data_IF_739514386039
#
_entry.id   IF_739514386039
#
_cell.length_a   1.000
_cell.length_b   1.000
_cell.length_c   1.000
_cell.angle_alpha   90.00
_cell.angle_beta   90.00
_cell.angle_gamma   90.00
#
_symmetry.space_group_name_H-M   'P 1'
#
loop_
_entity.id
_entity.type
_entity.pdbx_description
1 polymer ?
#
# COMPACT_ATOMS: atom_id res chain seq x y z
N UNK A 1 -33.35 27.17 -57.62
CA UNK A 1 -32.59 28.14 -56.22
C UNK A 1 -33.81 27.73 -54.87
N UNK A 2 -32.91 27.21 -54.09
CA UNK A 2 -32.07 27.18 -53.59
C UNK A 2 -31.66 25.57 -52.72
N UNK A 3 -30.51 25.37 -52.65
CA UNK A 3 -29.39 24.19 -52.28
C UNK A 3 -30.13 23.18 -50.78
N UNK A 4 -29.93 21.93 -51.17
CA UNK A 4 -30.16 21.07 -50.09
C UNK A 4 -28.16 21.12 -49.63
N UNK A 5 -28.49 21.05 -48.17
CA UNK A 5 -27.01 20.83 -47.62
C UNK A 5 -27.16 20.19 -46.13
N UNK A 6 -26.77 18.51 -46.95
CA UNK A 6 -26.25 17.83 -46.24
C UNK A 6 -25.33 17.93 -45.22
N UNK A 7 -25.63 17.57 -43.87
CA UNK A 7 -24.70 17.91 -43.02
C UNK A 7 -23.74 16.49 -42.65
N UNK A 8 -22.03 16.38 -43.38
CA UNK A 8 -21.23 15.75 -43.15
C UNK A 8 -20.78 15.52 -42.15
N UNK A 9 -21.51 14.20 -41.41
CA UNK A 9 -20.43 13.01 -40.89
C UNK A 9 -19.12 13.79 -40.95
N UNK A 10 -18.81 13.46 -39.89
CA UNK A 10 -17.11 13.90 -38.90
C UNK A 10 -16.67 12.33 -37.96
N UNK A 11 -17.15 11.14 -38.95
CA UNK A 11 -16.11 10.31 -38.97
C UNK A 11 -14.80 10.50 -39.10
N UNK A 12 -14.06 10.09 -38.51
CA UNK A 12 -12.62 9.82 -38.28
C UNK A 12 -11.79 10.69 -38.34
N UNK A 13 -10.95 10.47 -36.69
CA UNK A 13 -9.85 11.35 -36.37
C UNK A 13 -9.06 10.02 -35.65
N UNK A 14 -9.18 8.63 -35.57
CA UNK A 14 -8.84 7.66 -34.56
C UNK A 14 -8.01 6.84 -35.94
N UNK A 15 -6.74 7.59 -36.10
CA UNK A 15 -5.71 6.20 -36.81
C UNK A 15 -5.74 5.32 -36.02
N UNK A 16 -4.96 4.19 -36.35
CA UNK A 16 -5.29 2.58 -35.54
C UNK A 16 -4.55 2.78 -34.07
N UNK A 17 -5.61 2.86 -33.06
CA UNK A 17 -4.91 3.41 -32.37
C UNK A 17 -3.81 2.89 -30.95
N UNK A 18 -3.02 4.02 -31.21
CA UNK A 18 -1.74 3.67 -30.69
C UNK A 18 -2.00 3.70 -29.11
N UNK A 19 -0.95 2.29 -29.21
CA UNK A 19 -1.54 1.51 -27.71
C UNK A 19 -0.96 2.32 -26.72
N UNK A 20 -1.80 3.14 -26.19
CA UNK A 20 -1.30 4.01 -24.52
C UNK A 20 -0.37 3.35 -23.68
N UNK A 21 0.90 4.24 -23.10
CA UNK A 21 1.61 3.47 -22.85
C UNK A 21 1.34 3.85 -21.15
N UNK A 22 1.71 2.83 -20.01
CA UNK A 22 1.82 3.29 -18.55
C UNK A 22 2.68 2.98 -18.12
N UNK A 23 3.39 3.77 -17.02
CA UNK A 23 4.77 3.61 -16.80
C UNK A 23 4.08 3.58 -14.93
N UNK A 24 4.57 2.51 -14.08
CA UNK A 24 3.96 2.51 -12.75
C UNK A 24 4.78 2.45 -12.17
N UNK A 25 5.38 3.34 -11.32
CA UNK A 25 6.64 3.65 -10.14
C UNK A 25 6.11 2.59 -8.51
N UNK A 26 6.48 1.95 -8.18
CA UNK A 26 6.47 0.79 -7.25
C UNK A 26 6.09 -0.89 -7.77
N UNK A 27 6.51 -1.38 -7.47
CA UNK A 27 5.58 -2.94 -7.97
C UNK A 27 4.68 -3.34 -6.53
N UNK A 28 3.88 -2.42 -5.82
CA UNK A 28 2.75 -3.30 -5.11
C UNK A 28 1.79 -3.55 -5.25
N UNK A 29 0.28 -4.04 -4.45
CA UNK A 29 -0.60 -4.43 -4.58
C UNK A 29 -0.94 -3.60 -5.82
N UNK A 30 -0.97 -2.01 -5.51
CA UNK A 30 -1.97 -1.13 -6.86
C UNK A 30 -1.35 -2.04 -8.13
N UNK A 31 0.11 -1.47 -8.37
CA UNK A 31 0.77 -1.95 -9.58
C UNK A 31 0.12 -3.64 -9.61
N UNK A 32 0.03 -4.47 -9.07
CA UNK A 32 -0.20 -5.94 -9.62
C UNK A 32 -1.87 -6.08 -9.60
N UNK A 33 -2.48 -5.68 -9.14
CA UNK A 33 -4.11 -4.92 -9.31
C UNK A 33 -4.42 -4.28 -10.93
N UNK A 34 -3.68 -3.34 -11.02
CA UNK A 34 -3.28 -2.94 -12.38
C UNK A 34 -3.26 -3.57 -13.11
N UNK A 35 -2.11 -4.41 -13.29
CA UNK A 35 -1.45 -5.67 -14.61
C UNK A 35 -2.50 -6.33 -14.33
N UNK A 36 -2.69 -7.18 -13.22
CA UNK A 36 -3.85 -8.22 -13.07
C UNK A 36 -4.91 -8.07 -13.69
N UNK A 37 -5.72 -6.44 -13.67
CA UNK A 37 -7.21 -6.25 -14.57
C UNK A 37 -6.93 -5.83 -16.04
N UNK A 38 -5.19 -5.80 -16.49
CA UNK A 38 -5.20 -5.70 -17.69
C UNK A 38 -4.78 -6.77 -18.30
N UNK A 39 -4.43 -7.94 -17.62
CA UNK A 39 -4.35 -9.33 -18.25
C UNK A 39 -5.82 -9.71 -18.29
N UNK A 40 -6.97 -9.90 -17.34
CA UNK A 40 -8.32 -10.08 -17.43
C UNK A 40 -8.51 -9.40 -18.78
N UNK A 41 -8.45 -8.19 -19.13
CA UNK A 41 -9.45 -7.25 -20.37
C UNK A 41 -8.51 -8.03 -21.35
N UNK A 42 -7.12 -8.22 -21.93
CA UNK A 42 -6.23 -9.02 -22.94
C UNK A 42 -7.31 -10.58 -23.21
N UNK A 43 -7.60 -11.12 -22.21
CA UNK A 43 -8.04 -12.78 -22.45
C UNK A 43 -9.73 -12.58 -23.15
N UNK A 44 -10.47 -11.64 -22.61
CA UNK A 44 -11.49 -10.92 -23.34
C UNK A 44 -11.47 -10.45 -25.16
N UNK A 45 -10.17 -10.13 -25.59
CA UNK A 45 -9.96 -9.26 -26.69
C UNK A 45 -9.94 -8.09 -26.28
N UNK A 46 -10.26 -7.21 -25.36
CA UNK A 46 -10.16 -5.91 -25.01
C UNK A 46 -8.99 -5.43 -25.03
N UNK A 47 -9.22 -3.76 -25.15
CA UNK A 47 -7.69 -3.26 -25.37
C UNK A 47 -7.58 -2.49 -23.89
N UNK A 48 -6.06 -2.60 -24.16
CA UNK A 48 -5.25 -2.40 -22.77
C UNK A 48 -4.09 -2.04 -23.24
N UNK A 49 -3.52 -0.85 -22.39
CA UNK A 49 -2.11 -0.29 -22.53
C UNK A 49 -0.93 -1.52 -22.27
N UNK A 50 0.11 -0.58 -22.73
CA UNK A 50 1.53 -1.14 -22.62
C UNK A 50 1.94 -0.98 -21.32
N UNK A 51 2.05 -1.28 -20.46
CA UNK A 51 2.56 -1.07 -18.96
C UNK A 51 3.61 -1.80 -18.61
N UNK A 52 4.43 -0.94 -18.09
CA UNK A 52 6.08 -1.26 -17.36
C UNK A 52 5.94 -0.54 -16.06
N UNK A 53 6.24 -1.56 -14.80
CA UNK A 53 5.95 -1.06 -13.44
C UNK A 53 8.10 -1.42 -13.01
N UNK A 54 8.68 -0.24 -12.39
CA UNK A 54 9.57 -0.26 -11.86
C UNK A 54 9.58 -0.07 -10.37
N UNK A 55 10.78 -0.96 -9.90
CA UNK A 55 10.60 -0.79 -8.30
C UNK A 55 11.70 -1.22 -8.51
N UNK A 56 12.63 -0.48 -7.01
CA UNK A 56 14.03 -1.23 -6.69
C UNK A 56 13.98 -2.61 -6.00
N UNK A 57 13.34 -2.80 -5.56
CA UNK A 57 13.17 -3.93 -4.42
C UNK A 57 11.96 -5.15 -5.20
N UNK A 58 11.74 -5.15 -6.14
CA UNK A 58 10.70 -6.18 -6.99
C UNK A 58 9.40 -6.24 -6.39
N UNK A 59 8.55 -6.89 -7.20
CA UNK A 59 6.98 -7.10 -6.53
C UNK A 59 7.14 -7.53 -5.54
N UNK A 60 5.89 -7.13 -4.66
CA UNK A 60 5.94 -6.93 -2.97
C UNK A 60 7.07 -6.12 -1.81
N UNK A 61 8.27 -5.67 -2.19
CA UNK A 61 9.42 -5.54 -1.43
C UNK A 61 9.30 -4.50 -0.46
N UNK A 62 8.05 -3.60 0.19
CA UNK A 62 7.56 -3.08 1.23
C UNK A 62 6.55 -4.46 1.99
N UNK A 63 6.48 -5.13 1.55
CA UNK A 63 5.48 -6.12 2.10
C UNK A 63 6.67 -7.57 2.92
N UNK A 64 8.07 -7.40 2.63
CA UNK A 64 8.99 -8.01 3.18
C UNK A 64 9.97 -7.00 3.98
N UNK A 65 10.93 -7.51 4.45
CA UNK A 65 12.25 -7.39 5.49
C UNK A 65 12.96 -6.39 4.34
N UNK A 66 12.93 -6.82 3.13
CA UNK A 66 13.78 -5.65 2.23
C UNK A 66 13.07 -4.42 1.99
N UNK A 67 11.72 -4.40 2.40
CA UNK A 67 11.90 -3.06 2.40
C UNK A 67 11.26 -2.34 3.27
N UNK A 68 11.94 -3.02 4.67
CA UNK A 68 12.21 -2.30 6.09
C UNK A 68 10.91 -1.59 6.64
N UNK A 69 9.89 -2.02 6.05
CA UNK A 69 8.55 -1.69 6.52
C UNK A 69 8.06 -2.29 7.55
N UNK A 70 8.62 -3.64 7.85
CA UNK A 70 8.13 -5.11 8.18
C UNK A 70 8.82 -6.26 8.16
N UNK A 71 8.92 -7.15 9.32
CA UNK A 71 9.63 -8.40 9.16
C UNK A 71 8.93 -9.38 8.42
N UNK A 72 7.67 -9.02 7.96
CA UNK A 72 7.38 -10.17 6.95
C UNK A 72 5.92 -11.52 7.98
N UNK A 73 6.55 -10.81 9.19
CA UNK A 73 6.30 -11.59 10.39
C UNK A 73 4.61 -11.51 10.48
N UNK A 74 4.33 -10.26 10.57
CA UNK A 74 3.14 -9.66 11.26
C UNK A 74 1.93 -9.72 10.26
N UNK A 75 0.52 -9.95 11.12
CA UNK A 75 -0.45 -10.61 9.94
C UNK A 75 -1.26 -9.00 9.34
N UNK A 76 -1.68 -9.50 7.88
CA UNK A 76 -2.15 -8.55 7.49
C UNK A 76 -3.47 -8.09 7.78
N UNK A 77 -3.70 -6.39 8.41
CA UNK A 77 -4.73 -5.57 8.74
C UNK A 77 -5.77 -5.81 7.99
N UNK A 78 -5.95 -6.39 7.09
CA UNK A 78 -7.23 -6.10 6.39
C UNK A 78 -7.53 -7.99 6.29
N UNK A 79 -9.20 -8.18 5.48
CA UNK A 79 -9.39 -9.35 5.10
C UNK A 79 -8.37 -9.50 3.86
N UNK A 80 -7.80 -10.76 3.78
CA UNK A 80 -7.02 -11.40 2.60
C UNK A 80 -7.77 -11.16 1.20
N UNK A 81 -8.69 -11.43 1.45
CA UNK A 81 -10.24 -11.35 0.75
C UNK A 81 -10.50 -9.74 -0.77
N UNK A 82 -9.92 -8.98 -0.23
CA UNK A 82 -9.73 -7.46 -0.24
C UNK A 82 -8.52 -7.58 -1.13
N UNK A 83 -8.27 -8.47 -1.97
CA UNK A 83 -7.31 -8.76 -3.22
C UNK A 83 -7.14 -7.67 -4.13
N UNK A 84 -5.91 -8.01 -4.99
CA UNK A 84 -6.10 -7.12 -5.82
C UNK A 84 -7.33 -7.27 -7.45
N UNK A 85 -8.47 -7.77 -6.80
CA UNK A 85 -9.45 -8.20 -7.86
C UNK A 85 -10.51 -7.30 -7.27
N UNK A 86 -10.63 -7.37 -5.86
CA UNK A 86 -11.88 -6.62 -5.23
C UNK A 86 -12.28 -4.93 -5.10
N UNK A 87 -13.53 -4.63 -5.37
CA UNK A 87 -14.58 -5.60 -5.01
C UNK A 87 -15.22 -6.32 -5.97
N UNK A 88 -14.53 -6.59 -7.48
CA UNK A 88 -14.99 -7.27 -8.74
C UNK A 88 -16.38 -6.74 -9.04
N UNK A 89 -16.44 -5.78 -9.06
CA UNK A 89 -17.36 -4.74 -9.70
C UNK A 89 -16.95 -3.94 -11.01
N UNK A 90 -16.76 -4.19 -12.11
CA UNK A 90 -15.80 -3.87 -13.16
C UNK A 90 -16.81 -2.92 -13.86
N UNK A 91 -16.76 -1.76 -14.29
CA UNK A 91 -17.40 -0.43 -15.06
C UNK A 91 -16.74 -0.11 -16.00
N UNK A 92 -15.54 -0.94 -16.40
CA UNK A 92 -14.97 0.38 -17.72
C UNK A 92 -14.96 -0.70 -19.17
N UNK A 93 -16.07 -1.92 -18.77
CA UNK A 93 -15.92 -2.85 -20.29
C UNK A 93 -17.89 -3.17 -20.58
N UNK A 94 -18.38 -1.79 -20.09
CA UNK A 94 -20.03 -1.99 -20.71
C UNK A 94 -20.20 -3.59 -20.24
N UNK A 95 -21.23 -3.79 -21.26
CA UNK A 95 -21.87 -4.90 -20.84
C UNK A 95 -21.08 -6.48 -20.58
N UNK A 96 -19.54 -5.93 -20.85
CA UNK A 96 -19.09 -7.08 -20.68
C UNK A 96 -18.00 -7.20 -19.33
N UNK A 97 -18.75 -5.74 -18.62
CA UNK A 97 -17.77 -6.22 -17.21
C UNK A 97 -18.02 -7.32 -16.28
N UNK A 98 -19.25 -8.15 -16.12
CA UNK A 98 -18.96 -9.15 -15.51
C UNK A 98 -18.06 -10.10 -15.75
N UNK A 99 -17.79 -10.64 -17.33
CA UNK A 99 -16.60 -11.27 -18.08
C UNK A 99 -15.32 -11.06 -17.48
N UNK A 100 -15.49 -9.52 -17.55
CA UNK A 100 -13.48 -8.73 -17.08
C UNK A 100 -13.79 -9.40 -15.46
N UNK A 101 -14.45 -9.36 -14.40
CA UNK A 101 -14.74 -9.68 -12.88
C UNK A 101 -14.36 -11.19 -13.09
N UNK A 102 -15.36 -11.75 -13.68
CA UNK A 102 -14.61 -13.36 -13.73
C UNK A 102 -13.93 -13.77 -14.00
N UNK A 103 -12.86 -13.27 -15.28
CA UNK A 103 -11.32 -13.34 -15.93
C UNK A 103 -10.46 -13.17 -14.42
N UNK A 104 -10.89 -11.82 -13.97
CA UNK A 104 -9.98 -11.15 -13.14
C UNK A 104 -10.06 -12.36 -11.37
N UNK A 105 -11.41 -12.90 -11.19
CA UNK A 105 -10.98 -13.74 -10.22
C UNK A 105 -10.22 -14.80 -10.23
N UNK A 106 -9.46 -14.98 -11.26
CA UNK A 106 -8.34 -15.95 -11.08
C UNK A 106 -7.10 -15.71 -10.57
N UNK A 107 -6.95 -14.07 -10.52
CA UNK A 107 -5.70 -13.53 -9.88
C UNK A 107 -6.44 -13.45 -8.27
N UNK A 108 -7.70 -14.00 -7.73
CA UNK A 108 -7.66 -13.62 -6.62
C UNK A 108 -6.92 -14.56 -4.91
N UNK A 109 -7.27 -14.18 -4.20
CA UNK A 109 -6.35 -14.61 -2.63
C UNK A 109 -6.96 -16.21 -2.78
N UNK A 110 -8.06 -16.54 -2.99
CA UNK A 110 -8.58 -18.41 -3.05
C UNK A 110 -7.68 -18.89 -4.00
N UNK A 111 -7.90 -18.13 -5.32
CA UNK A 111 -7.23 -18.90 -6.68
C UNK A 111 -5.69 -19.34 -6.11
N UNK A 112 -5.20 -18.15 -5.65
CA UNK A 112 -3.50 -18.69 -4.86
C UNK A 112 -3.13 -19.64 -3.74
N UNK A 113 -4.42 -19.74 -2.81
CA UNK A 113 -4.46 -20.47 -2.09
C UNK A 113 -4.48 -22.45 -2.81
N UNK A 114 -5.45 -22.04 -3.59
CA UNK A 114 -5.73 -23.29 -4.32
C UNK A 114 -4.68 -24.02 -5.42
N UNK A 115 -4.28 -22.93 -5.93
CA UNK A 115 -2.72 -23.02 -6.78
C UNK A 115 -1.45 -23.90 -6.01
N UNK A 116 -1.60 -23.27 -4.74
CA UNK A 116 -0.91 -23.64 -3.53
C UNK A 116 -1.16 -24.84 -2.10
N UNK A 117 -2.33 -25.75 -3.21
CA UNK A 117 -2.50 -26.56 -1.83
C UNK A 117 -2.79 -26.16 -0.46
N UNK A 118 -3.47 -24.81 -0.40
CA UNK A 118 -4.01 -24.12 0.67
C UNK A 118 -5.12 -24.03 1.28
N UNK A 119 -5.87 -23.86 0.46
CA UNK A 119 -7.21 -23.69 0.76
C UNK A 119 -8.28 -24.15 1.93
N UNK A 120 -8.14 -25.58 1.76
CA UNK A 120 -8.85 -26.27 2.60
C UNK A 120 -8.65 -25.76 4.15
N UNK A 121 -7.06 -26.01 4.16
CA UNK A 121 -6.57 -25.63 5.47
C UNK A 121 -6.67 -24.19 6.02
N UNK A 122 -6.93 -23.43 5.04
CA UNK A 122 -7.19 -21.74 5.20
C UNK A 122 -8.53 -21.59 5.99
N UNK A 123 -9.64 -22.56 5.12
CA UNK A 123 -11.11 -22.47 5.50
C UNK A 123 -11.23 -23.30 6.95
N UNK A 124 -10.49 -24.07 7.01
CA UNK A 124 -10.46 -25.16 8.57
C UNK A 124 -10.41 -24.17 9.37
N UNK A 125 -9.30 -23.13 9.46
CA UNK A 125 -8.64 -22.79 10.45
C UNK A 125 -9.33 -21.40 10.75
N UNK A 126 -10.48 -20.94 9.82
CA UNK A 126 -11.53 -19.89 10.16
C UNK A 126 -10.87 -18.61 9.47
N UNK A 127 -10.13 -18.29 8.32
CA UNK A 127 -9.48 -17.98 7.30
C UNK A 127 -8.79 -16.57 7.76
N UNK A 128 -7.63 -17.19 8.82
CA UNK A 128 -6.85 -16.60 9.33
C UNK A 128 -6.18 -14.87 8.17
N UNK A 129 -6.13 -13.81 8.82
CA UNK A 129 -5.56 -13.18 7.84
C UNK A 129 -3.96 -13.83 7.99
N UNK A 130 -3.30 -13.03 6.54
CA UNK A 130 -2.33 -14.06 6.11
C UNK A 130 -0.77 -13.06 6.63
N UNK A 131 0.38 -13.54 6.86
CA UNK A 131 1.44 -12.97 7.34
C UNK A 131 1.76 -11.73 5.87
N UNK A 132 2.32 -10.65 6.15
CA UNK A 132 2.98 -9.71 5.14
C UNK A 132 3.91 -10.61 4.42
N UNK A 133 5.20 -11.86 4.64
CA UNK A 133 5.77 -11.94 3.80
C UNK A 133 4.92 -13.55 2.60
N UNK A 134 3.58 -13.62 3.30
CA UNK A 134 2.58 -14.47 2.75
C UNK A 134 1.95 -13.81 1.20
N UNK A 135 1.59 -12.24 2.14
CA UNK A 135 1.20 -11.60 1.25
C UNK A 135 1.60 -11.37 -0.04
N UNK A 136 3.05 -10.80 0.12
CA UNK A 136 4.09 -10.71 -0.61
C UNK A 136 4.27 -11.98 -1.59
N UNK A 137 4.27 -12.87 -0.96
CA UNK A 137 4.04 -14.36 -2.03
C UNK A 137 2.79 -14.19 -2.97
N UNK A 138 1.63 -13.85 -2.60
CA UNK A 138 0.20 -13.67 -3.19
C UNK A 138 0.37 -12.89 -4.31
N UNK A 139 1.29 -11.18 -4.06
CA UNK A 139 1.32 -10.64 -4.89
C UNK A 139 2.13 -10.86 -6.05
N UNK A 140 3.15 -11.61 -5.54
CA UNK A 140 4.61 -11.87 -6.46
C UNK A 140 3.74 -13.25 -7.17
N UNK A 141 2.98 -14.00 -7.10
CA UNK A 141 2.32 -14.81 -7.65
C UNK A 141 1.33 -14.64 -8.98
N UNK A 142 0.45 -13.33 -8.53
CA UNK A 142 -0.44 -12.37 -9.25
C UNK A 142 0.18 -11.79 -10.40
N UNK A 143 1.45 -11.08 -10.06
CA UNK A 143 2.46 -10.50 -10.94
C UNK A 143 2.75 -11.20 -12.13
N UNK A 144 3.19 -12.15 -11.86
CA UNK A 144 3.93 -13.27 -12.66
C UNK A 144 3.00 -13.96 -13.41
N UNK A 145 1.77 -14.24 -12.82
CA UNK A 145 0.50 -14.93 -13.40
C UNK A 145 0.24 -14.31 -14.51
N UNK A 146 -0.04 -12.67 -14.58
CA UNK A 146 -0.67 -11.67 -15.12
C UNK A 146 0.57 -11.21 -16.47
N UNK A 147 2.06 -11.78 -16.01
CA UNK A 147 2.76 -11.15 -17.28
C UNK A 147 3.23 -10.14 -17.08
N UNK A 148 3.71 -9.42 -15.61
CA UNK A 148 4.32 -8.40 -15.31
C UNK A 148 5.47 -8.01 -15.63
N UNK A 149 5.68 -6.94 -16.91
CA UNK A 149 6.83 -6.37 -17.48
C UNK A 149 7.55 -5.41 -16.10
N UNK A 150 8.27 -5.94 -15.25
CA UNK A 150 9.01 -5.43 -14.36
C UNK A 150 10.72 -5.22 -14.52
N UNK A 151 10.82 -3.85 -14.18
CA UNK A 151 12.15 -3.34 -14.24
C UNK A 151 12.77 -3.38 -13.20
N UNK A 152 13.98 -3.86 -12.44
CA UNK A 152 14.44 -3.60 -11.09
C UNK A 152 15.50 -2.70 -11.29
N UNK A 153 14.57 -0.98 -11.00
CA UNK A 153 15.58 0.06 -10.79
C UNK A 153 14.89 0.95 -9.54
N UNK A 154 15.32 1.85 -9.69
CA UNK A 154 15.17 3.40 -8.80
C UNK A 154 14.58 4.75 -9.62
N UNK A 155 13.31 4.94 -9.60
CA UNK A 155 13.31 6.22 -9.67
C UNK A 155 13.86 7.48 -9.61
N UNK A 156 14.57 8.16 -9.92
CA UNK A 156 15.46 8.80 -8.60
C UNK A 156 15.14 10.45 -9.59
N UNK A 157 14.31 10.65 -11.03
CA UNK A 157 14.25 12.09 -11.37
C UNK A 157 12.78 11.64 -12.39
N UNK A 158 12.20 12.33 -12.02
CA UNK A 158 11.01 12.30 -13.13
C UNK A 158 10.88 13.95 -14.15
N UNK A 159 10.58 13.71 -15.12
CA UNK A 159 10.35 15.31 -15.85
C UNK A 159 9.66 14.57 -16.86
N UNK A 160 8.78 16.13 -18.00
CA UNK A 160 7.46 16.27 -18.93
C UNK A 160 8.71 16.59 -19.95
N UNK A 161 8.91 15.67 -21.14
CA UNK A 161 9.33 16.04 -22.69
C UNK A 161 8.46 15.90 -23.62
N UNK A 162 8.19 16.58 -24.29
CA UNK A 162 7.14 16.47 -25.42
C UNK A 162 6.24 15.90 -25.36
N UNK A 163 5.34 16.56 -24.32
CA UNK A 163 4.59 15.98 -23.74
C UNK A 163 4.41 14.44 -22.68
N UNK A 164 5.31 13.64 -22.78
CA UNK A 164 5.32 12.51 -22.15
C UNK A 164 6.10 12.62 -21.08
N UNK A 165 6.16 11.82 -20.27
CA UNK A 165 6.92 11.46 -18.74
C UNK A 165 7.84 11.03 -19.35
N UNK A 166 9.16 11.28 -18.48
CA UNK A 166 10.33 10.85 -18.47
C UNK A 166 11.06 10.66 -16.89
N UNK A 167 11.01 9.33 -16.83
CA UNK A 167 11.94 8.69 -16.20
C UNK A 167 13.05 8.49 -15.83
N UNK A 168 13.48 8.79 -15.11
CA UNK A 168 15.44 8.79 -14.87
C UNK A 168 15.34 7.54 -13.86
N UNK A 169 15.49 6.20 -14.13
CA UNK A 169 15.69 5.26 -13.61
C UNK A 169 17.18 4.60 -13.30
N UNK A 170 17.96 4.73 -11.85
CA UNK A 170 19.19 4.09 -11.73
C UNK A 170 18.80 2.49 -11.63
N UNK A 171 19.99 1.77 -11.89
CA UNK A 171 20.56 0.47 -12.18
C UNK A 171 21.75 0.67 -11.44
N UNK A 172 21.96 -1.00 -11.12
CA UNK A 172 23.46 -0.90 -11.01
C UNK A 172 24.40 -0.92 -12.45
N UNK A 173 24.00 -0.86 -13.52
CA UNK A 173 24.36 -0.95 -14.79
C UNK A 173 24.42 1.09 -15.24
N UNK A 174 24.26 1.72 -13.91
CA UNK A 174 23.65 3.29 -14.85
C UNK A 174 22.81 3.75 -14.72
N UNK A 175 22.48 5.05 -15.35
CA UNK A 175 21.15 5.36 -15.74
C UNK A 175 20.76 4.97 -16.80
N UNK A 176 19.19 5.18 -16.85
CA UNK A 176 18.55 4.87 -17.90
C UNK A 176 17.46 5.55 -18.05
N UNK A 177 17.01 6.06 -19.40
CA UNK A 177 15.85 6.80 -19.09
C UNK A 177 14.10 6.00 -19.60
N UNK A 178 13.43 6.10 -19.01
CA UNK A 178 11.79 5.21 -19.30
C UNK A 178 10.90 6.66 -19.74
N UNK A 179 9.95 6.16 -20.92
CA UNK A 179 9.33 7.14 -21.19
C UNK A 179 7.60 6.77 -21.51
N UNK A 180 6.56 7.20 -21.00
CA UNK A 180 5.07 6.94 -21.46
C UNK A 180 4.39 8.04 -21.46
N UNK A 181 3.41 7.75 -21.82
CA UNK A 181 2.31 8.99 -22.04
C UNK A 181 1.76 9.03 -20.64
N UNK A 182 1.57 7.52 -20.09
CA UNK A 182 0.89 7.84 -18.60
C UNK A 182 2.14 7.78 -17.45
N UNK A 183 1.60 7.98 -16.24
CA UNK A 183 2.12 7.65 -15.21
C UNK A 183 0.97 7.43 -13.60
N UNK A 184 1.55 6.83 -13.40
CA UNK A 184 1.20 6.07 -12.11
C UNK A 184 2.07 5.78 -10.89
N UNK A 185 2.15 6.75 -9.90
CA UNK A 185 3.29 6.73 -8.58
C UNK A 185 1.78 5.61 -7.53
N UNK A 186 2.74 4.85 -6.83
CA UNK A 186 2.61 3.84 -5.60
C UNK A 186 3.47 3.83 -5.10
N UNK A 187 2.84 3.38 -3.73
CA UNK A 187 3.90 3.08 -2.60
C UNK A 187 4.35 4.29 -1.45
N UNK A 188 4.25 3.46 -0.27
CA UNK A 188 4.58 4.75 0.85
C UNK A 188 5.27 5.63 0.90
N UNK A 189 6.68 5.66 0.23
CA UNK A 189 8.06 6.22 -0.02
C UNK A 189 8.57 5.57 0.82
N UNK A 190 9.88 6.10 1.53
CA UNK A 190 10.70 5.04 1.97
C UNK A 190 10.62 5.19 3.40
N UNK A 191 11.20 3.88 4.11
CA UNK A 191 11.03 3.46 5.45
C UNK A 191 11.74 4.39 6.33
N UNK A 192 12.90 5.06 6.04
CA UNK A 192 14.04 5.65 6.41
C UNK A 192 13.78 7.05 6.61
N UNK A 193 12.65 7.50 6.35
CA UNK A 193 12.52 9.16 6.77
C UNK A 193 12.14 9.29 8.53
N UNK A 194 12.68 10.20 9.14
CA UNK A 194 12.72 10.83 10.00
C UNK A 194 11.76 12.13 10.54
N UNK A 195 10.79 12.15 11.07
CA UNK A 195 9.54 13.40 10.82
C UNK A 195 10.51 14.83 11.75
N UNK A 196 11.62 14.33 12.31
CA UNK A 196 12.45 15.40 12.93
C UNK A 196 13.27 15.49 12.65
N UNK A 197 14.19 15.27 11.59
CA UNK A 197 15.06 15.31 11.06
C UNK A 197 16.29 14.23 10.89
N UNK A 198 17.52 13.76 10.85
CA UNK A 198 18.64 12.83 11.16
C UNK A 198 19.49 13.17 12.30
N UNK A 199 20.25 12.26 12.99
CA UNK A 199 21.11 12.76 13.77
C UNK A 199 21.03 12.77 15.40
N UNK A 200 19.57 12.15 16.06
CA UNK A 200 19.82 12.55 17.25
C UNK A 200 20.16 11.27 17.82
N UNK A 201 20.81 10.81 18.83
CA UNK A 201 21.19 9.39 19.39
C UNK A 201 19.18 8.54 19.84
N UNK A 202 19.81 7.65 19.81
CA UNK A 202 18.42 6.91 20.12
C UNK A 202 16.80 6.92 19.53
N UNK A 203 16.81 8.31 18.10
CA UNK A 203 15.99 8.01 17.74
C UNK A 203 15.45 6.97 16.31
N UNK A 204 14.87 6.63 16.21
CA UNK A 204 15.05 5.36 14.79
C UNK A 204 13.85 5.91 13.47
N UNK A 205 14.14 5.67 12.55
CA UNK A 205 13.39 5.55 11.50
C UNK A 205 12.47 3.80 11.39
N UNK A 206 11.64 3.89 10.93
CA UNK A 206 10.95 2.81 10.82
C UNK A 206 11.98 1.18 10.35
N UNK A 207 13.01 1.99 9.69
CA UNK A 207 14.13 1.12 8.72
C UNK A 207 15.32 0.74 10.13
N UNK A 208 15.76 1.94 10.79
CA UNK A 208 16.24 1.95 11.57
C UNK A 208 16.23 0.70 12.69
N UNK A 209 15.08 0.94 13.20
CA UNK A 209 14.39 0.26 13.98
C UNK A 209 14.66 -1.34 14.08
N UNK A 210 13.59 -1.79 12.78
CA UNK A 210 13.67 -2.84 11.89
C UNK A 210 15.51 -3.64 12.04
N UNK A 211 16.14 -2.79 11.22
CA UNK A 211 17.82 -3.15 11.25
C UNK A 211 18.09 -3.24 12.21
N UNK A 212 17.90 -2.49 13.57
CA UNK A 212 18.33 -2.42 15.30
C UNK A 212 18.02 -4.16 15.85
N UNK A 213 16.74 -4.06 15.12
CA UNK A 213 16.46 -5.51 15.87
C UNK A 213 16.46 -6.85 15.53
N UNK A 214 17.12 -6.79 14.18
CA UNK A 214 17.33 -8.02 13.39
C UNK A 214 19.20 -8.18 13.81
N UNK A 215 19.59 -7.14 14.22
CA UNK A 215 20.92 -7.64 14.50
C UNK A 215 20.98 -7.93 15.92
N UNK A 216 20.09 -7.55 16.44
CA UNK A 216 19.74 -8.09 18.36
C UNK A 216 20.14 -7.00 18.81
N UNK A 217 20.16 -6.00 18.67
CA UNK A 217 20.78 -4.52 19.73
C UNK A 217 19.72 -4.54 20.42
N UNK A 218 20.22 -4.30 21.96
CA UNK A 218 19.40 -3.68 22.78
C UNK A 218 18.46 -2.79 23.07
N UNK A 219 17.49 -2.81 23.04
CA UNK A 219 16.11 -1.77 23.49
C UNK A 219 16.24 -1.09 24.97
N UNK A 220 16.33 -0.22 25.05
CA UNK A 220 16.03 1.21 26.34
C UNK A 220 14.48 0.36 27.07
N UNK A 221 14.65 0.61 28.38
CA UNK A 221 13.61 0.46 28.87
C UNK A 221 12.61 1.27 28.94
N UNK A 222 12.81 2.46 28.21
CA UNK A 222 11.76 3.35 28.38
C UNK A 222 11.19 4.19 26.74
N UNK A 223 10.25 3.52 25.95
CA UNK A 223 10.53 3.72 24.95
C UNK A 223 9.50 4.49 24.48
N UNK A 224 9.45 5.49 22.91
CA UNK A 224 8.69 6.50 22.59
C UNK A 224 8.28 6.03 21.03
N UNK A 225 7.20 5.73 20.84
CA UNK A 225 6.45 5.12 19.61
C UNK A 225 5.74 6.39 18.51
N UNK A 226 6.02 7.02 17.59
CA UNK A 226 5.28 8.22 17.19
C UNK A 226 4.48 7.61 15.98
N UNK A 227 2.99 7.82 16.37
CA UNK A 227 1.63 7.24 15.72
C UNK A 227 1.02 6.03 16.52
N UNK A 228 -0.19 5.82 15.40
CA UNK A 228 -1.10 5.22 15.74
C UNK A 228 -1.84 4.41 14.94
N UNK A 229 -1.01 3.97 13.69
CA UNK A 229 -1.44 3.26 12.41
C UNK A 229 -0.64 1.68 12.35
N UNK A 230 -1.20 1.34 11.95
CA UNK A 230 -0.61 -0.63 11.70
C UNK A 230 1.18 -0.79 11.30
N UNK A 231 1.89 0.36 10.96
CA UNK A 231 3.42 0.31 11.52
C UNK A 231 3.92 0.43 13.06
N UNK A 232 3.01 1.70 13.57
CA UNK A 232 3.37 1.94 14.81
C UNK A 232 2.85 0.19 15.82
N UNK A 233 1.58 0.05 15.51
CA UNK A 233 1.14 -1.23 16.20
C UNK A 233 2.14 -2.18 16.21
N UNK A 234 2.37 -2.70 14.87
CA UNK A 234 3.74 -3.80 15.11
C UNK A 234 5.05 -3.19 15.51
N UNK A 235 5.06 -2.51 15.40
CA UNK A 235 6.56 -1.89 16.21
C UNK A 235 6.07 -2.23 17.86
N UNK A 236 5.10 -1.82 18.32
CA UNK A 236 5.43 -1.57 20.05
C UNK A 236 4.61 -3.29 20.29
N UNK A 237 3.90 -4.00 19.22
CA UNK A 237 3.99 -5.39 19.58
C UNK A 237 5.15 -6.34 19.63
N UNK A 238 6.11 -5.97 18.92
CA UNK A 238 7.50 -6.21 19.28
C UNK A 238 8.44 -5.94 19.93
N UNK A 239 7.80 -4.79 20.84
CA UNK A 239 8.97 -3.81 21.57
C UNK A 239 8.27 -4.92 22.97
N UNK A 240 6.75 -5.55 23.19
CA UNK A 240 6.15 -6.06 24.28
C UNK A 240 6.85 -7.58 24.26
N UNK A 241 7.22 -8.18 22.70
CA UNK A 241 8.25 -9.33 22.69
C UNK A 241 9.29 -9.44 23.60
N UNK A 242 9.84 -8.20 23.07
CA UNK A 242 11.35 -7.46 23.63
C UNK A 242 10.97 -7.10 25.49
N UNK A 243 10.11 -7.41 26.32
CA UNK A 243 9.58 -7.32 27.44
C UNK A 243 10.15 -5.83 27.88
N UNK A 244 9.92 -4.63 26.77
CA UNK A 244 10.24 -3.07 27.42
C UNK A 244 9.75 -2.80 28.37
N UNK A 245 9.96 -2.16 29.63
CA UNK A 245 9.42 -2.07 30.40
C UNK A 245 8.23 -0.89 30.64
N UNK A 246 8.33 0.47 29.36
CA UNK A 246 7.51 1.06 29.23
C UNK A 246 7.46 1.77 27.87
N UNK A 247 6.43 1.72 27.52
CA UNK A 247 6.20 2.03 26.03
C UNK A 247 4.94 2.92 25.81
N UNK A 248 5.53 4.06 25.58
CA UNK A 248 4.59 5.33 25.11
C UNK A 248 4.29 5.63 23.81
N UNK A 249 3.16 5.58 23.22
CA UNK A 249 2.57 5.47 21.95
C UNK A 249 2.11 7.54 21.78
N UNK A 250 2.57 7.85 20.81
CA UNK A 250 2.24 9.32 20.88
C UNK A 250 2.02 9.47 19.80
N UNK A 251 -0.02 9.92 19.59
CA UNK A 251 -0.87 10.42 18.13
C UNK A 251 -1.36 11.82 18.54
N UNK A 252 -2.12 12.47 17.49
CA UNK A 252 -2.78 13.27 17.63
C UNK A 252 -4.03 12.74 18.38
N UNK A 253 -4.72 11.75 18.12
CA UNK A 253 -6.22 11.25 18.51
C UNK A 253 -6.24 11.55 20.28
N UNK A 254 -7.27 11.93 20.85
CA UNK A 254 -7.80 11.73 22.29
C UNK A 254 -7.39 10.41 22.81
N UNK A 255 -7.49 9.26 21.66
CA UNK A 255 -6.95 7.90 22.21
C UNK A 255 -6.28 7.18 20.98
N UNK A 256 -5.74 5.74 21.41
CA UNK A 256 -5.61 4.96 20.29
C UNK A 256 -6.58 4.24 20.05
N UNK A 257 -7.27 4.52 18.49
CA UNK A 257 -8.47 4.12 18.18
C UNK A 257 -8.23 2.82 17.35
N UNK A 258 -9.10 2.01 17.34
CA UNK A 258 -8.88 0.96 16.36
C UNK A 258 -10.47 1.17 14.68
N UNK A 259 -9.57 0.80 13.71
CA UNK A 259 -10.56 0.90 12.64
C UNK A 259 -11.71 1.04 13.15
N UNK A 260 -12.62 1.47 12.24
CA UNK A 260 -14.12 0.86 12.19
C UNK A 260 -14.31 -0.05 10.99
N UNK A 261 -14.52 -0.89 11.64
CA UNK A 261 -14.65 -1.67 10.59
C UNK A 261 -16.57 -2.42 10.46
N UNK A 262 -17.14 -1.29 10.68
CA UNK A 262 -18.95 -1.68 10.68
C UNK A 262 -18.52 -2.12 8.98
N UNK A 263 -20.01 -2.54 8.82
CA UNK A 263 -20.25 -3.00 7.42
C UNK A 263 -20.93 -1.57 6.58
N UNK A 264 -20.79 -0.39 7.02
CA UNK A 264 -21.19 1.09 6.44
C UNK A 264 -19.94 1.87 6.34
N UNK A 265 -19.20 1.49 7.01
CA UNK A 265 -17.49 1.98 7.14
C UNK A 265 -16.97 1.00 5.76
N UNK A 266 -16.91 0.02 5.91
CA UNK A 266 -16.13 -0.85 4.83
C UNK A 266 -16.67 -0.74 3.01
N UNK A 267 -18.04 -0.79 3.44
CA UNK A 267 -19.11 0.02 1.94
C UNK A 267 -18.77 0.91 1.75
N UNK A 268 -17.58 2.06 1.91
CA UNK A 268 -17.02 3.26 1.55
C UNK A 268 -15.70 3.07 0.96
N UNK A 269 -15.12 1.96 1.38
CA UNK A 269 -14.01 1.94 0.73
C UNK A 269 -13.89 0.99 -0.42
N UNK A 270 -15.01 0.05 -0.07
CA UNK A 270 -15.39 -1.01 -0.97
C UNK A 270 -16.22 -0.47 -2.55
N UNK A 271 -16.96 0.84 -2.38
CA UNK A 271 -17.58 1.60 -3.36
C UNK A 271 -17.40 2.91 -3.03
N UNK A 272 -17.12 3.42 -3.28
CA UNK A 272 -16.91 4.99 -3.17
C UNK A 272 -18.06 5.59 -3.52
N UNK A 273 -18.92 5.22 -4.17
CA UNK A 273 -19.84 5.77 -5.16
C UNK A 273 -20.97 6.72 -4.40
N UNK A 274 -20.88 8.29 -4.41
CA UNK A 274 -21.40 8.81 -3.34
C UNK A 274 -19.98 10.22 -2.58
N UNK A 275 -18.59 9.20 -2.63
CA UNK A 275 -17.81 10.04 -1.69
C UNK A 275 -17.55 11.40 -2.26
N UNK A 276 -17.32 11.59 -3.45
CA UNK A 276 -17.54 13.06 -4.40
C UNK A 276 -18.48 14.03 -3.60
N UNK A 277 -19.47 13.49 -3.61
CA UNK A 277 -20.43 14.68 -2.88
C UNK A 277 -20.69 14.49 -1.46
N UNK A 278 -19.79 14.10 -0.65
CA UNK A 278 -19.60 14.59 0.46
C UNK A 278 -19.08 15.71 0.94
N UNK A 279 -19.47 16.45 2.12
CA UNK A 279 -18.66 18.00 2.21
C UNK A 279 -17.19 17.24 2.83
N UNK A 280 -16.56 17.85 2.56
CA UNK A 280 -14.87 17.90 2.84
C UNK A 280 -14.72 17.64 4.35
N UNK A 281 -15.44 18.56 5.40
CA UNK A 281 -15.27 18.00 6.83
C UNK A 281 -15.72 16.57 6.66
N UNK A 282 -16.51 16.31 6.28
CA UNK A 282 -17.20 14.58 6.78
C UNK A 282 -16.00 13.29 6.08
N UNK A 283 -15.48 13.61 4.90
CA UNK A 283 -14.36 12.95 4.22
C UNK A 283 -13.36 13.22 4.99
N UNK A 284 -12.66 14.12 5.69
CA UNK A 284 -11.54 14.19 6.35
C UNK A 284 -11.87 13.55 8.19
N UNK A 285 -13.29 13.67 8.01
CA UNK A 285 -13.35 13.03 9.71
C UNK A 285 -13.45 11.51 9.68
N UNK A 286 -14.26 10.91 8.54
CA UNK A 286 -14.30 9.25 7.73
C UNK A 286 -12.63 8.85 7.67
N UNK A 287 -11.89 9.86 6.92
CA UNK A 287 -10.46 9.50 6.95
C UNK A 287 -9.65 9.63 8.70
N UNK A 288 -10.03 10.21 8.81
CA UNK A 288 -9.24 10.51 10.04
C UNK A 288 -9.54 9.36 11.33
N UNK A 289 -10.75 8.59 11.05
CA UNK A 289 -11.34 7.57 12.15
C UNK A 289 -11.24 5.70 11.73
N UNK A 290 -10.68 5.81 10.06
CA UNK A 290 -10.91 4.36 9.53
C UNK A 290 -9.58 3.99 8.31
N UNK A 291 -8.34 5.41 8.86
CA UNK A 291 -7.38 4.94 7.58
C UNK A 291 -6.13 5.78 8.42
N UNK A 292 -6.27 6.57 8.82
CA UNK A 292 -5.28 7.46 9.09
C UNK A 292 -4.88 7.76 11.34
N UNK A 293 -4.29 6.94 11.31
CA UNK A 293 -4.01 6.74 13.17
C UNK A 293 -4.83 6.07 13.43
N UNK A 294 -5.31 5.08 12.79
CA UNK A 294 -5.97 3.66 14.01
C UNK A 294 -5.40 2.59 13.29
N UNK A 295 -5.56 1.70 14.37
CA UNK A 295 -5.29 0.23 14.81
C UNK A 295 -5.88 -0.67 14.07
N UNK A 296 -5.58 -1.66 13.02
CA UNK A 296 -6.59 -3.49 13.18
C UNK A 296 -7.21 -3.91 14.02
N UNK A 297 -8.18 -3.92 14.25
CA UNK A 297 -8.45 -5.16 15.72
C UNK A 297 -7.39 -5.66 16.39
N UNK A 298 -6.47 -6.65 15.24
CA UNK A 298 -5.79 -7.34 15.69
C UNK A 298 -4.44 -7.11 16.55
N UNK A 299 -4.19 -5.42 15.52
CA UNK A 299 -2.96 -5.02 16.42
C UNK A 299 -3.55 -4.61 17.58
N UNK A 300 -5.05 -3.83 17.76
CA UNK A 300 -5.45 -3.23 19.01
C UNK A 300 -5.79 -4.81 20.16
N UNK A 301 -6.22 -5.64 19.86
CA UNK A 301 -6.24 -6.78 21.17
C UNK A 301 -4.44 -7.24 21.31
N UNK A 302 -3.46 -7.07 20.67
CA UNK A 302 -2.13 -7.12 20.54
C UNK A 302 -1.76 -6.02 21.76
N UNK A 303 -2.14 -4.58 21.93
CA UNK A 303 -1.79 -3.58 22.78
C UNK A 303 -2.83 -3.55 23.60
N UNK A 304 -4.03 -4.08 23.90
CA UNK A 304 -4.64 -4.03 24.81
C UNK A 304 -4.01 -5.21 25.93
N UNK A 305 -3.55 -6.49 25.76
CA UNK A 305 -2.74 -7.22 26.18
C UNK A 305 -1.63 -6.56 27.10
N UNK A 306 -1.10 -5.25 26.88
CA UNK A 306 0.29 -5.33 27.11
C UNK A 306 0.55 -3.86 27.85
N UNK A 307 0.39 -4.60 29.08
CA UNK A 307 0.20 -3.33 30.79
C UNK A 307 1.14 -2.10 30.62
N UNK A 308 2.28 -2.31 30.13
CA UNK A 308 3.30 -1.71 29.93
C UNK A 308 3.03 -0.70 28.70
N UNK A 309 1.90 -0.49 27.77
CA UNK A 309 1.94 0.18 26.96
C UNK A 309 1.03 1.30 27.39
N UNK A 310 1.16 3.06 27.05
CA UNK A 310 0.10 4.14 27.32
C UNK A 310 0.09 4.90 26.08
N UNK A 311 -1.06 5.60 25.79
CA UNK A 311 -1.44 6.37 24.95
C UNK A 311 -0.93 7.97 25.50
N UNK A 312 -0.30 8.86 24.68
CA UNK A 312 -0.30 10.43 25.23
C UNK A 312 -0.75 10.79 23.49
N UNK A 313 -1.83 11.88 23.87
CA UNK A 313 -2.37 12.62 22.81
C UNK A 313 -1.36 13.48 22.55
N UNK A 314 -0.93 13.41 21.66
CA UNK A 314 -0.27 15.01 20.88
C UNK A 314 0.18 14.52 19.63
N UNK A 315 1.29 15.78 19.27
CA UNK A 315 1.98 15.78 18.20
C UNK A 315 3.32 16.28 18.72
N UNK A 316 4.44 15.12 18.01
CA UNK A 316 5.91 15.37 18.12
C UNK A 316 6.06 16.61 17.36
N UNK A 317 7.21 17.96 17.86
CA UNK A 317 7.10 18.64 17.18
C UNK A 317 8.46 18.74 16.64
N UNK A 318 9.76 18.72 18.06
CA UNK A 318 10.72 18.32 18.51
C UNK A 318 11.10 16.94 19.13
N UNK A 319 12.01 16.68 18.82
CA UNK A 319 13.17 15.54 19.16
C UNK A 319 14.90 16.11 19.38
N UNK A 320 15.37 16.45 20.70
CA UNK A 320 16.41 16.57 20.79
C UNK A 320 16.59 15.67 22.15
N UNK A 321 18.58 15.69 22.08
CA UNK A 321 18.92 14.96 22.77
C UNK A 321 18.49 15.48 24.56
N UNK A 322 18.06 14.90 25.46
CA UNK A 322 17.87 15.34 26.74
C UNK A 322 18.83 15.67 27.55
N UNK A 323 18.96 17.14 27.90
CA UNK A 323 20.51 17.31 28.90
C UNK A 323 20.86 16.17 29.98
N UNK A 324 21.71 15.93 30.30
CA UNK A 324 22.07 14.87 31.84
C UNK A 324 21.29 15.74 32.87
N UNK A 325 20.96 15.06 33.28
CA UNK A 325 20.27 15.62 34.77
C UNK A 325 18.95 16.77 34.98
N UNK A 326 18.26 16.15 33.74
CA UNK A 326 16.84 16.93 33.83
C UNK A 326 16.04 15.92 34.19
N UNK A 327 14.98 16.10 35.13
CA UNK A 327 13.58 15.00 34.91
C UNK A 327 12.59 15.55 34.42
N UNK A 328 11.56 14.65 33.70
CA UNK A 328 10.83 15.00 32.81
C UNK A 328 10.67 15.21 31.21
N UNK A 329 9.81 14.67 30.52
CA UNK A 329 9.37 14.82 29.10
C UNK A 329 8.88 16.40 29.18
N UNK A 330 8.78 17.22 28.78
CA UNK A 330 7.96 18.47 27.63
C UNK A 330 7.01 18.21 26.31
#
# INVERSE_FOLDING_TARGET
>A
MTTSSTITDTADRNGPHELTDLLIIGAGPKAVAVVAKAAALRTLGLAVPRITVVDPLGVAGNWTERGHWTTGRQPLGTPPEKDVGFPYASHIAGERSSEVDDALFAFSWPQYLRSTGRYASWVDRGRPHPTHARWASYLQWAAERAGMDLRIAEVVALDIDAGRWVATASTANGLSLLSSRCLMVTGPGPADRLPCGSGVAGVFSVADFWEAMACGSEVGDDVVVIGAGETAGTIVAELGHRKVARIRMVSPGATAFSRGESHFENAVFTSPAGWAGLAESVRRDFIARTDRGVFSTHVQAELDALEEASHVSGQVVRVAAHPAGASGWV
#
